data_IF_841843922444
#
_entry.id   IF_841843922444
#
_cell.length_a   1.000
_cell.length_b   1.000
_cell.length_c   1.000
_cell.angle_alpha   90.00
_cell.angle_beta   90.00
_cell.angle_gamma   90.00
#
_symmetry.space_group_name_H-M   'P 1'
#
loop_
_entity.id
_entity.type
_entity.pdbx_description
1 polymer ?
#
# COMPACT_ATOMS: atom_id res chain seq x y z
N UNK A 1 -21.68 -3.71 -9.47
CA UNK A 1 -20.72 -4.19 -9.55
C UNK A 1 -19.62 -3.10 -8.30
N UNK A 2 -19.41 -1.95 -8.72
CA UNK A 2 -18.52 -0.98 -8.10
C UNK A 2 -18.86 -0.88 -6.45
N UNK A 3 -19.87 -1.09 -6.26
CA UNK A 3 -20.51 -1.25 -4.50
C UNK A 3 -19.38 -2.56 -3.38
N UNK A 4 -19.35 -3.40 -4.70
CA UNK A 4 -19.02 -4.88 -3.89
C UNK A 4 -17.18 -4.70 -3.90
N UNK A 5 -16.58 -3.94 -5.53
CA UNK A 5 -15.33 -3.50 -5.36
C UNK A 5 -14.88 -2.34 -3.90
N UNK A 6 -15.55 -2.06 -3.89
CA UNK A 6 -15.61 -0.51 -2.67
C UNK A 6 -15.75 -1.86 -1.38
N UNK A 7 -16.40 -1.95 -1.03
CA UNK A 7 -16.85 -3.05 0.22
C UNK A 7 -15.47 -3.89 0.40
N UNK A 8 -14.90 -4.58 -0.58
CA UNK A 8 -13.62 -5.35 -0.85
C UNK A 8 -12.66 -4.21 -0.60
N UNK A 9 -12.47 -3.70 -0.92
CA UNK A 9 -11.24 -2.51 -0.88
C UNK A 9 -11.07 -2.09 0.65
N UNK A 10 -12.58 -1.70 1.15
CA UNK A 10 -12.47 -1.65 2.76
C UNK A 10 -12.13 -2.46 3.69
N UNK A 11 -12.28 -3.94 3.84
CA UNK A 11 -12.43 -4.74 4.17
C UNK A 11 -11.06 -5.50 4.05
N UNK A 12 -10.35 -5.23 2.95
CA UNK A 12 -8.14 -5.42 2.43
C UNK A 12 -7.51 -4.39 3.49
N UNK A 13 -8.08 -3.16 3.40
CA UNK A 13 -7.60 -2.29 4.28
C UNK A 13 -7.66 -2.55 5.82
N UNK A 14 -8.61 -2.68 6.14
CA UNK A 14 -9.13 -3.33 7.95
C UNK A 14 -8.12 -4.64 8.29
N UNK A 15 -7.73 -5.44 7.33
CA UNK A 15 -7.07 -6.87 7.19
C UNK A 15 -6.01 -6.10 7.09
N UNK A 16 -5.12 -5.43 6.68
CA UNK A 16 -4.09 -4.99 6.18
C UNK A 16 -3.58 -4.60 7.88
N UNK A 17 -4.28 -3.66 8.09
CA UNK A 17 -4.21 -2.38 9.32
C UNK A 17 -4.33 -3.34 10.91
N UNK A 18 -4.36 -4.33 10.76
CA UNK A 18 -4.79 -5.03 11.64
C UNK A 18 -3.74 -5.70 12.55
N UNK A 19 -2.25 -5.97 11.87
CA UNK A 19 -0.81 -6.51 12.18
C UNK A 19 0.06 -6.21 10.74
N UNK A 20 1.22 -5.84 10.83
CA UNK A 20 1.92 -5.29 10.29
C UNK A 20 2.25 -6.45 9.33
N UNK A 21 2.74 -7.92 9.87
CA UNK A 21 2.31 -9.17 9.29
C UNK A 21 0.98 -9.68 7.93
N UNK A 22 0.20 -8.66 8.13
CA UNK A 22 -0.83 -9.01 7.23
C UNK A 22 -0.80 -8.30 6.07
N UNK A 23 0.19 -7.48 5.76
CA UNK A 23 0.35 -6.90 4.80
C UNK A 23 1.56 -8.34 3.66
N UNK A 24 2.64 -9.17 4.35
CA UNK A 24 3.17 -10.07 3.54
C UNK A 24 2.15 -10.89 2.74
N UNK A 25 0.80 -11.27 3.80
CA UNK A 25 -0.05 -12.42 3.73
C UNK A 25 -0.53 -12.13 2.67
N UNK A 26 -1.34 -10.29 2.38
CA UNK A 26 -1.63 -10.12 1.05
C UNK A 26 -1.12 -10.34 -0.08
N UNK A 27 0.24 -9.60 0.22
CA UNK A 27 1.24 -9.75 -0.83
C UNK A 27 1.20 -10.99 -1.85
N UNK A 28 1.46 -12.79 -0.42
CA UNK A 28 1.48 -13.75 -1.16
C UNK A 28 -0.15 -14.25 -1.81
N UNK A 29 -0.92 -13.37 -0.99
CA UNK A 29 -2.37 -14.19 -1.16
C UNK A 29 -2.74 -13.46 -3.19
N UNK A 30 -2.16 -12.19 -3.24
CA UNK A 30 -2.70 -11.68 -4.64
C UNK A 30 -1.24 -12.45 -5.56
N UNK A 31 -0.42 -12.67 -5.26
CA UNK A 31 1.14 -13.30 -6.06
C UNK A 31 -0.36 -14.92 -6.75
N UNK A 32 -0.23 -15.92 -5.17
CA UNK A 32 -1.05 -17.03 -5.98
C UNK A 32 -1.90 -16.71 -6.57
N UNK A 33 -2.80 -16.13 -6.14
CA UNK A 33 -4.15 -15.31 -7.14
C UNK A 33 -3.57 -15.39 -8.90
N UNK A 34 -3.18 -14.17 -8.77
CA UNK A 34 -3.07 -13.76 -10.56
C UNK A 34 -2.08 -15.05 -10.95
N UNK A 35 -1.33 -15.49 -10.34
CA UNK A 35 -0.05 -16.42 -10.54
C UNK A 35 -1.21 -17.78 -11.22
N UNK A 36 -2.42 -18.20 -10.78
CA UNK A 36 -3.46 -19.52 -11.03
C UNK A 36 -3.88 -19.17 -12.05
N UNK A 37 -4.15 -17.37 -12.10
CA UNK A 37 -5.13 -17.07 -13.36
C UNK A 37 -4.53 -16.48 -14.36
N UNK A 38 -2.80 -16.73 -14.47
CA UNK A 38 -1.99 -16.78 -15.51
C UNK A 38 -2.27 -14.90 -15.76
N UNK A 39 -1.98 -14.02 -14.91
CA UNK A 39 -2.30 -12.38 -14.43
C UNK A 39 -0.70 -11.99 -13.74
N UNK A 40 -0.34 -11.09 -14.52
CA UNK A 40 0.53 -9.95 -13.46
C UNK A 40 0.02 -9.90 -12.57
N UNK A 41 0.90 -10.04 -11.61
CA UNK A 41 0.70 -9.56 -10.07
C UNK A 41 0.01 -8.42 -9.58
N UNK A 42 -0.78 -8.12 -8.84
CA UNK A 42 -1.32 -6.64 -8.44
C UNK A 42 -2.75 -6.36 -9.81
N UNK A 43 -2.72 -7.33 -10.74
CA UNK A 43 -3.81 -6.91 -11.38
C UNK A 43 -5.45 -6.61 -11.78
N UNK A 44 -5.84 -7.29 -10.52
CA UNK A 44 -7.00 -6.39 -10.00
C UNK A 44 -6.76 -5.23 -9.31
N UNK A 45 -6.25 -5.29 -8.45
CA UNK A 45 -5.66 -3.54 -7.97
C UNK A 45 -5.52 -2.51 -8.82
N UNK A 46 -4.77 -2.84 -9.84
CA UNK A 46 -3.84 -1.97 -11.10
C UNK A 46 -5.09 -1.66 -12.05
N UNK A 47 -6.05 -2.70 -12.23
CA UNK A 47 -7.54 -2.21 -13.52
C UNK A 47 -8.23 -1.32 -12.54
N UNK A 48 -8.44 -1.22 -11.12
CA UNK A 48 -9.19 -0.44 -10.31
C UNK A 48 -8.50 1.01 -10.52
N UNK A 49 -7.06 1.07 -10.41
CA UNK A 49 -6.73 2.20 -10.66
C UNK A 49 -6.17 2.67 -11.49
N UNK A 50 -6.25 1.98 -12.82
CA UNK A 50 -6.36 2.82 -14.21
C UNK A 50 -6.99 3.08 -14.89
N UNK A 51 -8.80 2.92 -13.99
CA UNK A 51 -9.69 2.94 -14.75
C UNK A 51 -10.12 4.58 -15.06
N UNK A 52 -10.27 5.31 -16.16
CA UNK A 52 -10.15 6.61 -16.63
C UNK A 52 -11.80 6.89 -16.45
N UNK A 53 -12.47 6.54 -16.59
CA UNK A 53 -14.52 6.77 -16.96
C UNK A 53 -15.07 6.17 -15.32
N UNK A 54 -15.08 7.44 -14.59
CA UNK A 54 -16.45 7.03 -13.72
C UNK A 54 -15.93 6.66 -12.36
N UNK A 55 -14.27 6.43 -12.38
CA UNK A 55 -13.98 6.16 -10.69
C UNK A 55 -13.96 6.80 -9.47
N UNK A 56 -14.41 6.53 -8.80
CA UNK A 56 -14.99 7.01 -7.22
C UNK A 56 -13.66 6.91 -6.78
N UNK A 57 -13.57 8.42 -6.52
CA UNK A 57 -12.10 8.83 -5.85
C UNK A 57 -11.91 8.26 -4.63
N UNK A 58 -12.88 7.90 -3.60
CA UNK A 58 -13.10 7.03 -2.53
C UNK A 58 -11.85 5.72 -2.85
N UNK A 59 -13.03 5.23 -3.99
CA UNK A 59 -11.59 3.65 -4.63
C UNK A 59 -10.69 3.70 -4.47
N UNK A 60 -9.91 4.62 -5.52
CA UNK A 60 -8.30 5.10 -5.98
C UNK A 60 -8.05 5.27 -5.04
N UNK A 61 -8.51 6.44 -3.65
CA UNK A 61 -7.84 6.49 -2.65
C UNK A 61 -7.36 4.87 -1.60
N UNK A 62 -8.30 4.50 -1.74
CA UNK A 62 -8.40 2.83 -1.57
C UNK A 62 -7.10 2.26 -1.81
N UNK A 63 -7.44 2.11 -3.50
CA UNK A 63 -6.30 0.99 -3.81
C UNK A 63 -4.92 2.13 -3.89
N UNK A 64 -4.87 3.18 -3.51
CA UNK A 64 -3.39 3.92 -3.45
C UNK A 64 -3.06 3.54 -1.96
N UNK A 65 -4.16 3.55 -0.89
CA UNK A 65 -3.28 3.37 0.42
C UNK A 65 -3.33 1.85 0.68
N UNK A 66 -3.67 0.85 0.13
CA UNK A 66 -3.44 -0.75 -0.12
C UNK A 66 -2.09 -0.66 -0.61
N UNK A 67 -1.59 -0.43 -1.71
CA UNK A 67 -0.26 -0.30 -2.21
C UNK A 67 0.56 0.09 -1.24
N UNK A 68 0.47 1.24 -0.69
CA UNK A 68 1.59 1.90 0.33
C UNK A 68 1.45 1.50 1.34
N UNK A 69 0.51 0.89 2.19
CA UNK A 69 0.42 -0.10 3.36
C UNK A 69 1.36 -1.62 2.97
N UNK A 70 1.53 -2.34 1.78
CA UNK A 70 1.92 -2.86 1.56
C UNK A 70 3.18 -3.00 1.11
N UNK A 71 3.54 -2.16 0.36
CA UNK A 71 5.31 -1.59 0.39
C UNK A 71 5.20 -1.30 1.77
N UNK A 72 5.39 -0.67 2.43
CA UNK A 72 5.38 -0.39 3.84
C UNK A 72 6.25 -1.70 4.52
N UNK A 73 5.03 -2.95 4.49
CA UNK A 73 5.33 -4.24 4.94
C UNK A 73 6.32 -4.89 4.64
N UNK A 74 7.13 -4.63 3.72
CA UNK A 74 8.07 -5.14 3.06
C UNK A 74 9.37 -4.69 3.47
N UNK A 75 10.47 -5.03 3.98
CA UNK A 75 11.41 -4.80 4.59
C UNK A 75 12.47 -5.40 3.87
N UNK A 76 12.47 -6.32 2.98
CA UNK A 76 13.96 -7.15 1.65
C UNK A 76 13.29 -6.04 0.38
N UNK A 77 14.59 -5.40 0.23
CA UNK A 77 14.61 -4.16 -0.79
C UNK A 77 14.54 -5.16 -2.15
N UNK A 78 14.96 -6.14 -2.59
CA UNK A 78 14.49 -7.10 -4.05
C UNK A 78 12.90 -7.08 -4.18
N UNK A 79 12.54 -8.18 -3.05
CA UNK A 79 10.90 -8.03 -2.86
C UNK A 79 10.46 -6.36 -3.00
N UNK A 80 10.75 -5.33 -2.54
CA UNK A 80 10.24 -4.54 -2.43
C UNK A 80 10.38 -4.10 -3.88
N UNK A 81 11.19 -3.64 -4.92
CA UNK A 81 11.53 -3.43 -6.41
C UNK A 81 10.63 -4.58 -7.19
N UNK A 82 10.48 -5.79 -6.87
CA UNK A 82 10.23 -6.78 -7.40
C UNK A 82 8.65 -6.34 -7.40
N UNK A 83 7.69 -5.82 -6.80
CA UNK A 83 6.04 -5.36 -6.43
C UNK A 83 6.31 -4.02 -6.70
N UNK A 84 7.14 -3.06 -7.06
CA UNK A 84 7.12 -1.83 -7.64
C UNK A 84 7.16 -1.95 -9.14
N UNK A 85 8.17 -2.64 -9.72
CA UNK A 85 8.42 -3.50 -11.11
C UNK A 85 6.64 -3.78 -11.53
N UNK A 86 6.59 -4.69 -10.75
CA UNK A 86 5.13 -5.54 -11.03
C UNK A 86 4.04 -4.31 -11.11
N UNK A 87 3.63 -2.68 -10.18
CA UNK A 87 3.09 -2.47 -10.30
C UNK A 87 3.06 -1.07 -11.59
N UNK A 88 4.52 -0.67 -11.87
CA UNK A 88 5.13 0.07 -12.76
C UNK A 88 4.59 -0.26 -14.33
N UNK A 89 5.16 -1.81 -14.56
CA UNK A 89 4.57 -2.20 -15.67
C UNK A 89 3.08 -2.44 -16.05
N UNK A 90 2.43 -2.27 -15.07
CA UNK A 90 1.29 -2.21 -15.51
C UNK A 90 0.31 -0.53 -15.29
N UNK A 91 1.45 0.57 -15.04
CA UNK A 91 1.09 1.66 -15.72
C UNK A 91 0.46 2.64 -14.27
N UNK A 92 1.21 2.29 -13.07
CA UNK A 92 0.77 2.78 -12.03
C UNK A 92 0.86 3.91 -12.15
N UNK A 93 2.55 4.81 -13.01
CA UNK A 93 2.89 6.29 -13.34
C UNK A 93 2.01 6.66 -13.71
N UNK A 94 1.09 6.28 -15.06
CA UNK A 94 0.27 6.97 -15.80
C UNK A 94 -0.89 7.34 -14.92
N UNK A 95 -1.49 6.50 -14.02
CA UNK A 95 -2.50 6.44 -12.84
C UNK A 95 -2.24 6.88 -12.29
N UNK A 96 -1.25 7.52 -11.64
CA UNK A 96 -0.92 8.88 -9.94
C UNK A 96 -1.00 9.51 -11.17
N UNK A 97 -0.61 10.03 -12.22
CA UNK A 97 -0.76 11.41 -13.35
C UNK A 97 -1.59 11.88 -13.20
N UNK A 98 -2.56 10.87 -13.51
CA UNK A 98 -4.10 10.90 -13.91
C UNK A 98 -5.32 11.38 -12.13
N UNK A 99 -4.75 10.89 -11.37
CA UNK A 99 -5.51 10.54 -10.49
C UNK A 99 -4.35 12.39 -8.98
N UNK A 100 -3.75 12.37 -9.96
CA UNK A 100 -3.16 14.38 -9.45
C UNK A 100 -3.88 15.22 -10.61
N UNK A 101 -4.34 14.99 -11.15
CA UNK A 101 -5.06 16.15 -11.88
C UNK A 101 -6.75 16.01 -11.41
N UNK A 102 -7.45 15.47 -10.95
CA UNK A 102 -8.77 15.09 -10.01
C UNK A 102 -8.79 16.14 -8.96
N UNK A 103 -7.66 16.50 -8.08
CA UNK A 103 -7.87 17.48 -7.27
C UNK A 103 -8.13 17.06 -6.12
N UNK A 104 -8.30 15.81 -5.71
CA UNK A 104 -9.29 15.24 -4.03
C UNK A 104 -7.68 15.39 -2.95
N UNK A 105 -7.88 15.90 -1.86
CA UNK A 105 -6.46 15.90 -1.08
C UNK A 105 -6.44 14.76 -0.68
N UNK A 106 -6.94 13.74 -0.33
CA UNK A 106 -6.47 12.68 0.46
C UNK A 106 -5.83 11.41 -0.70
N UNK A 107 -6.40 11.65 -2.08
CA UNK A 107 -5.70 10.68 -3.03
C UNK A 107 -4.39 11.13 -3.13
N UNK A 108 -4.20 13.00 -3.43
CA UNK A 108 -3.10 13.01 -3.96
C UNK A 108 -1.92 12.96 -2.52
N UNK A 109 -2.26 13.12 -1.48
CA UNK A 109 -1.81 12.99 -0.51
C UNK A 109 -0.87 11.53 -0.29
N UNK A 110 -1.85 10.07 -0.77
CA UNK A 110 -1.28 8.74 -1.01
C UNK A 110 -0.57 8.64 -2.48
N UNK A 111 -0.87 9.45 -3.26
CA UNK A 111 0.00 9.44 -4.51
C UNK A 111 1.99 10.06 -3.83
N UNK A 112 1.41 11.15 -3.41
CA UNK A 112 3.27 11.75 -3.20
C UNK A 112 3.73 11.07 -1.95
N UNK A 113 2.82 10.39 -0.94
CA UNK A 113 3.77 9.39 0.02
C UNK A 113 3.55 7.99 -0.86
N UNK A 114 3.57 7.24 -1.80
CA UNK A 114 4.06 6.39 -2.90
C UNK A 114 5.48 7.08 -2.94
N UNK A 115 5.86 8.34 -3.63
CA UNK A 115 6.52 8.80 -4.52
C UNK A 115 7.75 9.38 -3.40
N UNK A 116 7.14 9.58 -2.29
CA UNK A 116 8.72 10.07 -1.54
C UNK A 116 8.73 8.56 -0.67
N UNK A 117 8.29 7.85 -0.53
CA UNK A 117 8.73 6.30 -0.24
C UNK A 117 9.72 5.71 -1.06
N UNK A 118 9.06 5.81 -2.63
CA UNK A 118 10.56 5.05 -3.23
C UNK A 118 11.11 5.87 -3.27
N UNK A 119 11.33 7.04 -3.26
CA UNK A 119 12.67 7.91 -3.29
C UNK A 119 13.50 7.65 -2.04
N UNK A 120 13.07 7.65 -1.14
CA UNK A 120 14.06 7.01 0.32
C UNK A 120 14.17 5.48 0.05
N UNK A 121 14.04 4.79 -0.73
CA UNK A 121 14.64 3.22 -0.48
C UNK A 121 15.28 3.76 -1.94
N UNK A 122 15.27 4.40 -3.07
CA UNK A 122 16.36 4.57 -4.14
C UNK A 122 17.87 5.35 -3.27
N UNK A 123 17.69 6.44 -2.13
CA UNK A 123 18.85 6.92 -2.03
C UNK A 123 19.46 5.91 -0.68
N UNK A 124 18.46 5.01 -0.31
CA UNK A 124 18.80 3.69 0.58
C UNK A 124 20.20 2.97 0.12
N UNK A 125 19.28 2.34 -1.10
CA UNK A 125 20.04 1.76 -2.46
C UNK A 125 21.55 1.84 -2.66
N UNK A 126 21.58 3.43 -3.26
CA UNK A 126 22.49 4.10 -3.36
C UNK A 126 23.70 4.15 -2.31
N UNK A 127 23.70 4.42 -1.08
CA UNK A 127 24.57 4.72 0.18
C UNK A 127 24.36 3.16 0.33
N UNK A 128 25.51 2.62 -0.15
CA UNK A 128 25.79 0.88 0.94
C UNK A 128 26.44 0.79 2.13
N UNK A 129 25.75 1.65 3.02
CA UNK A 129 25.84 1.62 4.69
C UNK A 129 25.23 2.42 5.38
N UNK A 130 23.87 1.76 5.85
CA UNK A 130 23.52 1.97 7.28
C UNK A 130 22.50 0.73 7.96
N UNK A 131 23.01 -0.58 8.29
CA UNK A 131 22.37 -0.73 9.36
C UNK A 131 21.78 -0.23 10.43
N UNK A 132 21.93 0.69 10.44
CA UNK A 132 21.34 1.76 11.79
C UNK A 132 20.06 2.65 11.68
N UNK A 133 19.81 2.66 10.31
CA UNK A 133 18.09 3.71 10.12
C UNK A 133 16.89 2.98 10.59
N UNK A 134 16.91 1.73 10.33
CA UNK A 134 15.59 0.29 10.67
C UNK A 134 15.38 -0.01 12.06
N UNK A 135 16.51 0.10 12.81
CA UNK A 135 16.66 -0.09 14.21
C UNK A 135 15.91 1.15 14.87
N UNK A 136 16.37 2.39 14.37
CA UNK A 136 15.36 3.86 15.11
C UNK A 136 13.74 4.33 14.33
N UNK A 137 13.58 3.35 13.43
CA UNK A 137 11.95 3.26 13.35
C UNK A 137 10.91 2.16 13.86
N UNK A 138 11.78 1.23 14.02
CA UNK A 138 11.06 -0.06 14.67
C UNK A 138 10.91 0.01 15.87
N UNK A 139 11.66 1.00 17.02
CA UNK A 139 11.31 0.92 18.11
C UNK A 139 10.82 2.32 18.21
N UNK A 140 10.25 3.68 17.61
CA UNK A 140 9.24 4.50 17.48
C UNK A 140 7.74 3.88 17.27
N UNK A 141 7.43 3.10 16.34
CA UNK A 141 6.20 2.55 16.23
C UNK A 141 5.99 1.86 16.99
N UNK A 142 6.68 0.80 17.88
CA UNK A 142 6.44 0.04 18.87
C UNK A 142 5.95 0.48 19.76
N UNK A 143 6.44 1.90 20.15
CA UNK A 143 5.67 2.51 21.35
C UNK A 143 4.64 3.55 21.31
N UNK A 144 4.26 3.64 19.55
CA UNK A 144 2.81 4.27 19.17
C UNK A 144 1.60 3.52 19.48
N UNK A 145 2.52 2.28 18.88
CA UNK A 145 1.15 1.41 18.46
C UNK A 145 0.39 0.49 19.74
N UNK A 146 1.60 0.34 20.45
CA UNK A 146 0.66 0.24 21.93
C UNK A 146 -0.08 1.32 22.97
N UNK A 147 0.60 2.38 22.43
CA UNK A 147 -0.56 3.56 22.98
C UNK A 147 -1.98 3.62 22.73
N UNK A 148 -2.15 3.07 20.84
CA UNK A 148 -3.36 3.12 20.35
C UNK A 148 -4.33 1.62 20.77
N UNK A 149 -3.65 0.65 21.10
CA UNK A 149 -4.02 -0.62 21.42
C UNK A 149 -4.56 -0.31 23.17
N UNK A 150 -4.00 0.11 23.62
CA UNK A 150 -4.76 0.51 24.99
C UNK A 150 -5.98 1.26 25.05
N UNK A 151 -6.11 2.49 24.15
CA UNK A 151 -6.99 3.47 23.91
C UNK A 151 -8.78 2.35 23.27
N UNK A 152 -8.31 1.43 23.01
CA UNK A 152 -9.54 1.24 21.67
C UNK A 152 -9.98 -0.01 22.65
N UNK A 153 -9.34 -0.55 23.37
CA UNK A 153 -9.76 -2.21 24.09
C UNK A 153 -10.37 -0.94 25.56
N UNK A 154 -9.87 -0.07 25.98
CA UNK A 154 -10.66 0.93 27.39
C UNK A 154 -11.97 1.12 26.58
N UNK A 155 -12.44 1.58 25.41
CA UNK A 155 -13.93 2.42 24.71
C UNK A 155 -14.58 0.95 24.77
N UNK A 156 -14.31 -0.62 24.39
CA UNK A 156 -15.14 -0.90 24.13
C UNK A 156 -15.49 -1.98 25.30
N UNK A 157 -15.07 -2.15 26.40
CA UNK A 157 -14.92 -2.55 28.06
C UNK A 157 -15.86 -2.00 28.76
N UNK A 158 -16.55 -1.06 28.91
CA UNK A 158 -17.61 -0.07 28.83
C UNK A 158 -18.67 0.04 28.84
#
# INVERSE_FOLDING_TARGET
FRLVVKTALKLLLVFIEYTDHNALLLMTAVTNVDKANNRPDWFALMRVLNEKDGNDVEMLTYGMTIINKTLNGVADQDTYYDLVDSLESQGLEDAMRHMLKLGHKDLKDQCKLYEKVLKQEDEAESSDESVVKMRFSMQIRISTLFLYNKFIIQLILK
#
